data_IF_855240113660
#
_entry.id   IF_855240113660
#
_cell.length_a   1.000
_cell.length_b   1.000
_cell.length_c   1.000
_cell.angle_alpha   90.00
_cell.angle_beta   90.00
_cell.angle_gamma   90.00
#
_symmetry.space_group_name_H-M   'P 1'
#
loop_
_entity.id
_entity.type
_entity.pdbx_description
1 polymer ?
#
# COMPACT_ATOMS: atom_id res chain seq x y z
N UNK A 1 8.55 0.22 14.23
CA UNK A 1 8.59 -0.99 13.17
C UNK A 1 8.22 -0.81 12.30
N UNK A 2 7.56 0.97 11.73
CA UNK A 2 7.07 1.31 10.17
C UNK A 2 7.61 0.46 9.25
N UNK A 3 6.96 -0.59 8.04
CA UNK A 3 5.48 -0.42 7.90
C UNK A 3 4.85 -1.22 8.49
N UNK A 4 5.37 -2.29 9.38
CA UNK A 4 4.35 -2.88 10.16
C UNK A 4 3.74 -2.53 11.70
N UNK A 5 2.55 -3.36 11.72
CA UNK A 5 1.98 -3.52 13.04
C UNK A 5 1.66 -5.29 13.45
N UNK A 6 2.00 -4.61 14.74
CA UNK A 6 1.49 -6.13 15.63
C UNK A 6 0.26 -6.25 16.16
N UNK A 7 -0.68 -6.63 16.03
CA UNK A 7 -1.55 -6.84 17.02
C UNK A 7 -1.44 -8.33 17.91
N UNK A 8 -1.72 -7.66 19.52
CA UNK A 8 -1.45 -8.49 20.13
C UNK A 8 -2.09 -10.12 20.17
N UNK A 9 -3.46 -9.95 19.36
CA UNK A 9 -4.09 -11.24 19.39
C UNK A 9 -3.58 -12.21 18.50
N UNK A 10 -2.90 -11.67 17.81
CA UNK A 10 -2.38 -12.49 16.65
C UNK A 10 -0.90 -12.58 16.16
N UNK A 11 -0.12 -13.56 16.26
CA UNK A 11 1.20 -13.90 16.51
C UNK A 11 2.02 -13.70 15.30
N UNK A 12 1.83 -12.58 14.43
CA UNK A 12 2.05 -12.21 13.56
C UNK A 12 2.08 -11.01 12.94
N UNK A 13 3.14 -10.29 12.11
CA UNK A 13 3.31 -8.84 11.57
C UNK A 13 2.11 -8.62 10.73
N UNK A 14 1.66 -7.39 10.06
CA UNK A 14 0.75 -6.89 9.16
C UNK A 14 1.31 -5.73 8.50
N UNK A 15 1.77 -5.88 7.70
CA UNK A 15 2.25 -4.67 6.34
C UNK A 15 1.05 -3.87 6.52
N UNK A 16 1.34 -2.36 7.04
CA UNK A 16 0.24 -1.46 6.52
C UNK A 16 0.06 -1.26 5.11
N UNK A 17 0.47 -0.93 4.68
CA UNK A 17 0.86 -0.34 2.94
C UNK A 17 0.22 -1.81 2.09
N UNK A 18 0.95 -3.14 2.34
CA UNK A 18 0.55 -4.30 1.48
C UNK A 18 -1.03 -4.68 2.04
N UNK A 19 -1.33 -4.06 2.73
CA UNK A 19 -2.62 -4.86 3.90
C UNK A 19 -2.43 -6.41 3.49
N UNK A 20 -1.62 -6.93 4.05
CA UNK A 20 -1.31 -8.37 4.69
C UNK A 20 -0.32 -8.80 5.41
N UNK A 21 -0.65 -9.81 6.14
CA UNK A 21 0.12 -10.45 7.10
C UNK A 21 1.36 -11.39 6.65
N UNK A 22 2.71 -11.35 7.86
CA UNK A 22 4.14 -11.82 7.52
C UNK A 22 4.43 -12.78 8.71
N UNK A 23 4.97 -13.98 8.88
CA UNK A 23 5.86 -14.85 9.53
C UNK A 23 7.27 -13.85 9.81
N UNK A 24 7.82 -14.19 10.86
CA UNK A 24 8.81 -12.91 11.56
C UNK A 24 10.50 -13.40 10.39
N UNK A 25 10.26 -14.55 9.48
CA UNK A 25 11.35 -14.97 8.79
C UNK A 25 11.06 -14.02 7.60
N UNK A 26 9.83 -14.03 7.34
CA UNK A 26 9.63 -13.20 5.98
C UNK A 26 9.59 -11.85 5.50
N UNK A 27 9.94 -11.18 6.96
CA UNK A 27 10.34 -9.47 7.05
C UNK A 27 11.35 -9.01 6.19
N UNK A 28 12.19 -9.88 6.55
CA UNK A 28 13.25 -8.84 5.56
C UNK A 28 13.28 -9.31 3.97
N UNK A 29 12.52 -10.58 3.58
CA UNK A 29 12.57 -10.83 2.11
C UNK A 29 11.48 -9.73 1.86
N UNK A 30 10.27 -9.76 2.32
CA UNK A 30 9.19 -8.68 2.08
C UNK A 30 9.68 -7.12 1.63
N UNK A 31 10.02 -6.28 2.88
CA UNK A 31 10.79 -5.29 2.50
C UNK A 31 11.36 -5.03 1.49
N UNK A 32 12.83 -5.86 1.70
CA UNK A 32 13.35 -5.91 -0.02
C UNK A 32 12.74 -5.88 -1.35
N UNK A 33 11.83 -6.67 -1.12
CA UNK A 33 11.15 -6.89 -2.45
C UNK A 33 9.84 -5.96 -2.73
N UNK A 34 9.35 -5.25 -1.76
CA UNK A 34 8.04 -4.16 -2.01
C UNK A 34 8.40 -2.95 -1.50
N UNK A 35 9.75 -2.34 -0.42
CA UNK A 35 9.80 -1.62 0.20
C UNK A 35 11.24 -0.69 -0.04
N UNK A 36 11.58 0.18 -0.34
CA UNK A 36 13.15 1.01 0.10
C UNK A 36 13.54 0.70 1.38
N UNK A 37 14.04 0.22 2.15
CA UNK A 37 14.58 -0.04 3.43
C UNK A 37 15.69 0.00 3.80
N UNK A 38 16.47 -0.06 3.04
CA UNK A 38 17.77 0.20 3.22
C UNK A 38 18.55 -0.99 4.17
N UNK A 39 18.88 -0.27 5.37
CA UNK A 39 19.73 -0.83 6.08
C UNK A 39 18.69 -1.01 7.75
N UNK A 40 17.64 -0.24 7.48
CA UNK A 40 16.39 -0.26 8.32
C UNK A 40 15.83 -1.80 8.73
N UNK A 41 15.81 -1.94 7.53
CA UNK A 41 15.43 -3.36 7.09
C UNK A 41 15.85 -4.47 7.99
N UNK A 42 17.06 -4.46 8.62
CA UNK A 42 17.73 -5.42 9.61
C UNK A 42 17.04 -4.88 11.32
N UNK A 43 17.04 -3.35 11.12
CA UNK A 43 16.32 -3.05 12.68
C UNK A 43 15.16 -3.59 12.86
N UNK A 44 14.53 -3.39 11.73
CA UNK A 44 13.26 -3.85 12.09
C UNK A 44 12.86 -5.61 11.93
N UNK A 45 13.60 -6.18 11.35
CA UNK A 45 13.50 -7.46 11.81
C UNK A 45 13.73 -7.86 12.98
N UNK A 46 14.79 -7.04 13.66
CA UNK A 46 15.02 -7.70 15.01
C UNK A 46 14.02 -7.36 16.07
N UNK A 47 13.18 -6.03 16.03
CA UNK A 47 12.90 -5.56 16.65
C UNK A 47 11.35 -6.92 16.28
N UNK A 48 11.10 -7.25 15.34
CA UNK A 48 9.42 -8.36 15.41
C UNK A 48 10.14 -9.25 15.43
N UNK A 49 11.37 -10.29 15.31
CA UNK A 49 11.98 -11.43 16.30
C UNK A 49 11.81 -11.23 17.86
N UNK A 50 12.31 -9.96 18.34
CA UNK A 50 11.18 -9.56 20.10
C UNK A 50 10.47 -9.46 20.19
N UNK A 51 9.10 -9.68 19.83
CA UNK A 51 8.08 -9.48 19.82
C UNK A 51 7.91 -11.47 20.38
N UNK A 52 7.45 -11.59 21.98
CA UNK A 52 6.61 -12.29 22.27
C UNK A 52 5.52 -13.21 21.48
N UNK A 53 5.76 -14.81 21.41
CA UNK A 53 4.93 -15.10 20.87
C UNK A 53 4.51 -15.13 19.42
N UNK A 54 5.81 -14.52 18.55
CA UNK A 54 5.66 -14.17 17.14
C UNK A 54 6.19 -15.53 16.32
N UNK A 55 5.03 -16.33 15.36
CA UNK A 55 5.68 -17.05 14.79
C UNK A 55 6.68 -16.85 13.55
N UNK A 56 8.01 -17.43 13.45
CA UNK A 56 8.77 -17.42 13.18
C UNK A 56 8.65 -18.07 11.21
N UNK A 57 8.14 -18.86 10.90
CA UNK A 57 7.92 -19.45 9.97
C UNK A 57 6.40 -20.33 9.47
N UNK A 58 6.72 -20.64 8.16
CA UNK A 58 5.15 -21.24 7.32
C UNK A 58 4.79 -22.63 8.33
N UNK A 59 5.79 -23.42 9.18
CA UNK A 59 5.13 -24.53 9.66
C UNK A 59 4.59 -24.43 10.66
N UNK A 60 5.05 -23.34 11.86
CA UNK A 60 4.56 -23.10 13.09
C UNK A 60 3.36 -22.35 12.35
N UNK A 61 2.92 -21.97 11.56
CA UNK A 61 1.48 -20.64 10.77
C UNK A 61 0.68 -21.93 10.47
N UNK A 62 1.30 -23.48 10.19
CA UNK A 62 0.13 -24.15 9.69
C UNK A 62 -0.50 -25.08 11.26
N UNK A 63 -0.06 -24.51 12.43
CA UNK A 63 -0.57 -24.80 13.85
C UNK A 63 -1.86 -23.93 14.25
N UNK A 64 -1.51 -22.85 13.59
CA UNK A 64 -2.12 -21.82 14.14
C UNK A 64 -3.34 -21.85 13.17
N UNK A 65 -4.83 -21.64 14.21
CA UNK A 65 -6.35 -21.66 14.31
C UNK A 65 -6.58 -20.51 13.07
N UNK A 66 -7.83 -19.99 12.45
CA UNK A 66 -8.27 -19.11 11.88
C UNK A 66 -8.85 -18.21 13.35
N UNK A 67 -9.46 -17.25 13.18
CA UNK A 67 -10.44 -16.45 14.06
C UNK A 67 -11.31 -16.97 13.94
N UNK A 68 -12.68 -17.00 15.09
CA UNK A 68 -13.84 -17.23 15.28
C UNK A 68 -14.63 -16.56 14.31
N UNK A 69 -16.06 -16.70 13.92
CA UNK A 69 -16.94 -15.66 12.91
C UNK A 69 -17.15 -14.82 13.24
N UNK A 70 -16.82 -14.49 14.94
CA UNK A 70 -17.61 -13.21 15.21
C UNK A 70 -16.64 -12.31 15.61
N UNK A 71 -15.34 -12.07 15.21
CA UNK A 71 -14.63 -11.13 15.04
C UNK A 71 -14.63 -10.32 14.50
N UNK A 72 -14.47 -8.97 14.97
CA UNK A 72 -15.16 -7.74 14.04
C UNK A 72 -13.98 -8.02 13.25
N UNK A 73 -15.06 -6.89 11.95
CA UNK A 73 -13.54 -6.16 11.08
C UNK A 73 -12.36 -6.27 11.19
N UNK A 74 -11.36 -6.12 10.75
CA UNK A 74 -9.85 -5.98 11.19
C UNK A 74 -9.55 -4.77 10.26
N UNK A 75 -9.30 -3.48 10.77
CA UNK A 75 -9.11 -2.71 9.54
C UNK A 75 -7.61 -2.35 8.85
N UNK A 76 -6.70 -2.93 9.44
CA UNK A 76 -5.29 -2.92 8.57
C UNK A 76 -5.44 -3.95 7.58
N UNK A 77 -6.12 -4.75 7.30
CA UNK A 77 -6.03 -5.87 6.50
C UNK A 77 -7.28 -5.19 5.32
N UNK A 78 -7.49 -5.74 4.06
CA UNK A 78 -8.33 -5.79 2.69
C UNK A 78 -10.04 -5.28 3.84
N UNK A 79 -10.87 -4.40 3.07
CA UNK A 79 -11.78 -4.44 3.79
C UNK A 79 -12.48 -5.72 3.51
N UNK A 80 -13.86 -6.05 4.39
CA UNK A 80 -14.58 -7.39 4.48
C UNK A 80 -15.36 -7.21 2.86
N UNK A 81 -15.11 -8.50 2.20
CA UNK A 81 -15.56 -8.80 1.45
C UNK A 81 -17.23 -9.56 1.40
N UNK A 82 -18.37 -9.30 0.39
CA UNK A 82 -19.61 -9.59 1.17
C UNK A 82 -19.98 -10.85 -0.04
N UNK A 83 -19.09 -11.21 -0.54
CA UNK A 83 -19.38 -12.61 -1.72
C UNK A 83 -18.86 -14.05 -0.90
N UNK A 84 -18.31 -14.29 0.33
CA UNK A 84 -18.23 -15.28 1.10
C UNK A 84 -19.03 -16.59 0.99
N UNK A 85 -19.04 -17.76 1.13
CA UNK A 85 -19.66 -19.03 1.36
C UNK A 85 -18.92 -19.36 2.69
N UNK A 86 -19.63 -18.95 3.66
CA UNK A 86 -19.20 -20.11 5.25
C UNK A 86 -20.37 -21.88 5.33
N UNK A 87 -19.37 -22.30 5.59
CA UNK A 87 -19.60 -23.55 6.38
C UNK A 87 -21.03 -23.27 7.56
N UNK A 88 -21.54 -24.72 7.49
CA UNK A 88 -22.60 -24.21 8.82
C UNK A 88 -22.33 -25.17 9.67
N UNK A 89 -21.15 -25.96 9.52
CA UNK A 89 -20.97 -26.89 10.75
C UNK A 89 -19.50 -26.39 11.19
N UNK A 90 -18.53 -25.53 10.80
CA UNK A 90 -17.03 -25.34 10.82
C UNK A 90 -17.08 -24.29 10.25
N UNK A 91 -16.14 -22.79 10.90
CA UNK A 91 -15.25 -22.12 10.59
C UNK A 91 -14.85 -21.38 9.18
N UNK A 92 -15.07 -22.93 8.31
CA UNK A 92 -14.49 -22.74 6.78
C UNK A 92 -14.72 -21.55 6.25
N UNK A 93 -14.56 -20.71 5.35
CA UNK A 93 -14.95 -19.77 4.96
C UNK A 93 -14.18 -20.15 3.32
N UNK A 94 -15.18 -20.17 1.80
CA UNK A 94 -14.79 -19.64 0.57
C UNK A 94 -15.09 -18.74 -0.38
N UNK A 95 -14.73 -17.67 -0.91
CA UNK A 95 -15.23 -17.30 -2.21
C UNK A 95 -16.04 -17.70 -3.13
N UNK A 96 -15.12 -19.17 -3.19
CA UNK A 96 -15.85 -20.17 -4.70
C UNK A 96 -16.84 -20.90 -4.60
N UNK A 97 -18.01 -21.42 -4.79
CA UNK A 97 -18.79 -21.86 -4.69
C UNK A 97 -18.53 -23.47 -4.95
N UNK A 98 -16.97 -23.87 -5.84
CA UNK A 98 -16.43 -24.88 -5.85
C UNK A 98 -15.89 -25.33 -4.50
N UNK A 99 -15.40 -24.55 -4.49
CA UNK A 99 -14.87 -24.69 -3.08
C UNK A 99 -15.37 -24.94 -1.60
N UNK A 100 -16.08 -24.18 -1.39
CA UNK A 100 -17.46 -25.00 -0.07
C UNK A 100 -17.81 -25.98 -0.76
N UNK A 101 -18.12 -26.04 -1.87
CA UNK A 101 -18.79 -27.51 -2.32
C UNK A 101 -17.54 -28.78 -1.93
N UNK A 102 -16.59 -28.76 -2.53
CA UNK A 102 -15.50 -29.70 -2.15
C UNK A 102 -14.82 -29.55 -0.70
N UNK A 103 -15.05 -28.60 -0.13
CA UNK A 103 -15.03 -28.60 1.50
C UNK A 103 -16.17 -29.23 2.29
N UNK A 104 -16.96 -29.35 1.45
CA UNK A 104 -18.75 -29.98 2.87
C UNK A 104 -18.95 -31.07 2.14
N UNK A 105 -18.20 -31.74 0.91
CA UNK A 105 -17.62 -33.00 0.55
C UNK A 105 -16.73 -33.74 1.20
N UNK A 106 -15.40 -33.18 1.17
CA UNK A 106 -14.37 -33.51 1.89
C UNK A 106 -14.44 -34.33 3.59
N UNK A 107 -14.75 -33.15 4.19
CA UNK A 107 -14.71 -33.04 5.61
C UNK A 107 -15.96 -33.05 5.91
N UNK A 108 -17.29 -32.98 5.59
CA UNK A 108 -18.59 -33.02 6.39
C UNK A 108 -19.10 -34.49 5.14
N UNK A 109 -18.79 -35.21 4.87
CA UNK A 109 -19.53 -36.45 3.76
C UNK A 109 -21.03 -35.58 2.91
N UNK A 110 -20.80 -34.77 2.42
CA UNK A 110 -22.08 -33.95 1.79
C UNK A 110 -21.90 -35.09 0.63
N UNK A 111 -22.91 -35.29 -0.33
CA UNK A 111 -23.31 -35.94 -1.58
C UNK A 111 -23.82 -34.94 -1.91
N UNK A 112 -23.99 -34.55 -3.42
CA UNK A 112 -24.65 -33.58 -4.43
C UNK A 112 -25.82 -34.32 -4.97
N UNK A 113 -26.96 -34.05 -4.47
CA UNK A 113 -28.29 -34.43 -4.82
C UNK A 113 -29.03 -34.51 -5.87
N UNK A 114 -28.13 -33.43 -6.73
CA UNK A 114 -27.92 -32.95 -8.25
C UNK A 114 -27.77 -33.86 -9.10
N UNK A 115 -28.16 -34.91 -9.61
CA UNK A 115 -28.16 -35.99 -10.76
C UNK A 115 -28.12 -34.98 -12.11
N UNK A 116 -27.44 -35.06 -13.35
CA UNK A 116 -27.71 -34.65 -14.62
C UNK A 116 -28.85 -34.98 -15.49
N UNK A 117 -29.46 -33.89 -15.29
CA UNK A 117 -30.74 -33.65 -16.60
C UNK A 117 -31.69 -32.46 -15.95
N UNK A 118 -32.02 -31.81 -16.92
CA UNK A 118 -33.16 -30.82 -16.96
C UNK A 118 -34.00 -30.69 -15.98
N UNK A 119 -34.25 -30.15 -15.70
CA UNK A 119 -35.41 -29.63 -14.21
C UNK A 119 -36.10 -28.27 -14.52
N UNK A 120 -37.51 -28.84 -14.53
CA UNK A 120 -38.65 -28.00 -14.71
C UNK A 120 -38.81 -26.92 -12.87
N UNK A 121 -39.48 -25.68 -12.97
CA UNK A 121 -38.88 -24.83 -12.10
C UNK A 121 -39.54 -24.76 -10.70
N UNK A 122 -40.75 -26.11 -10.79
CA UNK A 122 -40.93 -26.69 -9.43
C UNK A 122 -39.88 -27.36 -8.62
N UNK A 123 -38.99 -27.76 -9.04
CA UNK A 123 -38.14 -28.90 -8.58
C UNK A 123 -36.94 -27.89 -7.95
N UNK A 124 -36.80 -26.68 -8.48
CA UNK A 124 -36.09 -25.17 -7.92
C UNK A 124 -36.14 -25.25 -6.54
N UNK A 125 -37.54 -25.00 -6.26
CA UNK A 125 -38.02 -24.23 -4.72
C UNK A 125 -37.97 -25.53 -3.56
N UNK A 126 -38.01 -26.61 -4.47
CA UNK A 126 -37.96 -27.31 -2.59
C UNK A 126 -36.51 -27.93 -2.66
N UNK A 127 -35.68 -27.20 -3.18
CA UNK A 127 -34.59 -28.06 -2.71
C UNK A 127 -34.06 -28.22 -1.31
N UNK A 128 -33.04 -28.92 -1.45
CA UNK A 128 -32.99 -29.26 0.09
C UNK A 128 -31.95 -28.02 0.32
N UNK A 129 -31.96 -27.78 1.97
CA UNK A 129 -30.85 -26.64 2.34
C UNK A 129 -29.17 -27.15 2.15
N UNK A 130 -28.62 -26.24 1.48
CA UNK A 130 -27.72 -26.36 1.12
C UNK A 130 -26.53 -26.22 2.56
N UNK A 131 -25.39 -27.25 2.85
CA UNK A 131 -24.97 -27.35 4.02
C UNK A 131 -24.01 -26.11 4.51
N UNK A 132 -23.90 -24.67 3.02
CA UNK A 132 -22.97 -23.13 3.26
C UNK A 132 -24.39 -22.69 3.56
N UNK A 133 -23.85 -21.13 4.03
CA UNK A 133 -24.47 -19.89 4.14
C UNK A 133 -24.08 -18.95 2.41
N UNK A 134 -24.54 -18.14 2.28
CA UNK A 134 -24.16 -17.42 0.87
C UNK A 134 -24.44 -15.80 1.17
N UNK A 135 -23.09 -15.29 1.09
CA UNK A 135 -23.27 -13.74 1.10
C UNK A 135 -22.86 -13.18 2.84
N UNK A 136 -21.77 -14.33 2.80
CA UNK A 136 -21.17 -14.15 4.17
C UNK A 136 -19.98 -12.96 4.17
N UNK A 137 -19.59 -12.08 5.57
CA UNK A 137 -18.17 -11.05 5.03
C UNK A 137 -17.30 -11.68 5.74
N UNK A 138 -16.08 -11.97 4.75
CA UNK A 138 -15.24 -11.92 5.09
C UNK A 138 -13.81 -11.42 4.69
N UNK A 139 -12.43 -12.20 5.29
CA UNK A 139 -11.37 -10.76 5.41
C UNK A 139 -10.91 -12.47 5.15
N UNK A 140 -9.23 -12.15 4.66
CA UNK A 140 -7.99 -12.69 4.82
C UNK A 140 -6.71 -12.22 5.48
N UNK A 141 -6.06 -12.81 6.08
CA UNK A 141 -4.62 -12.33 6.50
C UNK A 141 -3.60 -12.27 5.46
N UNK A 142 -3.59 -13.52 4.94
CA UNK A 142 -2.26 -14.12 3.89
C UNK A 142 -3.13 -14.23 2.59
N UNK A 143 -2.28 -13.39 1.67
CA UNK A 143 -3.24 -13.78 -0.02
C UNK A 143 -2.37 -14.46 -0.47
N UNK A 144 -1.48 -15.37 -0.22
CA UNK A 144 -0.80 -16.55 -0.83
C UNK A 144 -0.07 -17.24 0.09
N UNK A 145 0.00 -18.36 0.84
CA UNK A 145 0.97 -18.93 2.00
C UNK A 145 -0.12 -19.99 2.67
N UNK A 146 0.06 -21.02 3.20
CA UNK A 146 -0.07 -22.35 3.79
C UNK A 146 -1.32 -22.28 4.81
N UNK A 147 -1.21 -20.49 4.96
CA UNK A 147 -2.53 -20.20 6.10
C UNK A 147 -3.42 -18.91 5.27
N UNK A 148 -3.49 -19.05 3.61
CA UNK A 148 -4.19 -18.68 3.60
C UNK A 148 -5.86 -18.76 3.05
N UNK A 149 -6.45 -18.74 4.14
CA UNK A 149 -7.71 -19.13 4.66
C UNK A 149 -8.19 -17.99 5.06
N UNK A 150 -9.81 -17.88 4.31
CA UNK A 150 -10.68 -16.78 4.75
C UNK A 150 -11.53 -16.90 5.68
N UNK A 151 -11.78 -16.18 6.85
CA UNK A 151 -12.20 -16.46 7.73
C UNK A 151 -13.35 -15.38 8.00
N UNK A 152 -14.46 -15.70 8.47
CA UNK A 152 -16.26 -14.80 8.68
C UNK A 152 -15.67 -14.11 9.55
N UNK A 153 -16.24 -12.57 9.40
CA UNK A 153 -15.77 -11.80 10.06
C UNK A 153 -17.84 -10.62 10.33
N UNK A 154 -17.69 -9.90 11.36
CA UNK A 154 -19.20 -9.48 12.15
C UNK A 154 -19.92 -10.22 12.27
N UNK A 155 -20.27 -11.60 12.29
CA UNK A 155 -21.23 -12.30 12.47
C UNK A 155 -22.04 -12.30 13.77
N UNK A 156 -22.98 -11.13 13.57
CA UNK A 156 -24.20 -10.91 14.76
C UNK A 156 -24.35 -12.37 15.19
N UNK A 157 -24.28 -12.36 16.96
CA UNK A 157 -24.99 -13.23 17.46
C UNK A 157 -26.55 -12.66 17.20
N UNK A 158 -27.57 -13.35 17.43
CA UNK A 158 -28.96 -12.74 18.13
C UNK A 158 -29.07 -12.67 19.64
N UNK A 159 -28.64 -11.07 20.10
CA UNK A 159 -28.73 -10.66 21.10
C UNK A 159 -29.80 -11.19 21.81
N UNK A 160 -28.91 -12.47 22.79
CA UNK A 160 -29.03 -12.93 24.28
C UNK A 160 -29.31 -11.33 25.39
N UNK A 161 -30.29 -11.25 25.57
CA UNK A 161 -30.59 -9.96 26.64
C UNK A 161 -29.51 -9.24 28.03
N UNK A 162 -28.69 -8.62 27.39
CA UNK A 162 -27.74 -8.14 28.05
C UNK A 162 -27.67 -6.88 27.58
N UNK A 163 -28.08 -5.68 28.28
CA UNK A 163 -28.10 -4.02 27.54
C UNK A 163 -26.73 -3.69 27.13
N UNK A 164 -27.22 -3.35 25.40
CA UNK A 164 -25.82 -2.77 24.50
C UNK A 164 -26.62 -1.15 24.68
N UNK A 165 -25.23 -0.60 25.30
CA UNK A 165 -25.29 1.16 25.98
C UNK A 165 -25.75 1.56 24.59
N UNK A 166 -26.96 2.48 24.32
CA UNK A 166 -27.02 2.75 23.05
C UNK A 166 -26.37 4.48 23.00
N UNK A 167 -25.30 4.59 23.66
CA UNK A 167 -24.26 5.56 23.43
C UNK A 167 -23.23 5.07 22.79
N UNK A 168 -22.99 3.70 22.89
CA UNK A 168 -21.91 3.10 22.20
C UNK A 168 -21.98 2.54 20.77
N UNK A 169 -23.09 2.01 20.37
CA UNK A 169 -23.71 1.97 19.19
C UNK A 169 -23.94 2.87 18.30
N UNK A 170 -24.69 4.39 19.02
CA UNK A 170 -24.30 5.75 18.49
C UNK A 170 -23.13 6.47 17.98
N UNK A 171 -22.24 6.29 18.87
CA UNK A 171 -20.96 6.49 18.63
C UNK A 171 -20.51 5.87 17.59
N UNK A 172 -20.26 4.01 17.46
CA UNK A 172 -19.84 3.22 16.36
C UNK A 172 -20.51 3.53 15.08
N UNK A 173 -21.94 4.17 14.97
CA UNK A 173 -22.27 4.69 13.83
C UNK A 173 -21.67 5.68 13.08
N UNK A 174 -21.29 6.71 14.08
CA UNK A 174 -20.77 8.43 13.82
C UNK A 174 -19.46 7.57 13.17
N UNK A 175 -18.84 6.90 13.86
CA UNK A 175 -17.49 6.65 13.38
C UNK A 175 -17.45 5.96 11.95
N UNK A 176 -18.37 5.18 11.85
CA UNK A 176 -18.04 4.30 10.40
C UNK A 176 -18.47 5.36 9.40
N UNK A 177 -19.80 6.29 9.50
CA UNK A 177 -20.10 7.76 8.71
C UNK A 177 -19.23 8.48 8.33
N UNK A 178 -18.07 8.63 9.43
CA UNK A 178 -17.03 9.50 9.31
C UNK A 178 -15.99 9.37 8.40
N UNK A 179 -15.76 7.62 8.69
CA UNK A 179 -14.64 7.40 7.63
C UNK A 179 -15.25 6.69 6.48
N UNK A 180 -16.37 6.36 6.24
CA UNK A 180 -17.00 6.48 4.78
C UNK A 180 -17.00 7.90 4.09
N UNK A 181 -17.32 8.94 4.82
CA UNK A 181 -17.16 10.64 4.39
C UNK A 181 -15.50 10.80 4.30
N UNK A 182 -14.86 10.81 4.63
CA UNK A 182 -13.34 10.70 4.29
C UNK A 182 -13.12 9.74 3.51
N UNK A 183 -13.35 8.45 3.25
CA UNK A 183 -13.02 7.57 1.90
C UNK A 183 -13.70 8.06 0.81
N UNK A 184 -15.09 8.66 0.77
CA UNK A 184 -15.66 9.64 -0.11
C UNK A 184 -14.81 10.59 -0.70
N UNK A 185 -14.17 11.64 0.02
CA UNK A 185 -13.60 12.82 -0.39
C UNK A 185 -12.17 12.39 -0.58
N UNK A 186 -11.47 11.43 0.01
CA UNK A 186 -9.96 10.77 -0.78
C UNK A 186 -10.57 10.38 -2.08
N UNK A 187 -11.39 9.77 -2.22
CA UNK A 187 -11.76 8.96 -3.50
C UNK A 187 -11.78 10.63 -4.50
N UNK A 188 -13.25 10.99 -4.44
CA UNK A 188 -13.22 12.38 -5.16
C UNK A 188 -11.79 13.41 -5.01
N UNK A 189 -11.06 13.21 -4.14
CA UNK A 189 -9.84 13.95 -4.50
C UNK A 189 -8.58 13.49 -5.52
N UNK A 190 -8.74 12.33 -5.39
CA UNK A 190 -7.77 11.62 -6.24
C UNK A 190 -8.84 11.44 -7.72
N UNK A 191 -9.64 11.42 -7.88
CA UNK A 191 -10.86 10.94 -8.60
C UNK A 191 -10.73 12.78 -9.92
N UNK A 192 -10.11 14.03 -8.98
CA UNK A 192 -10.08 15.11 -9.45
C UNK A 192 -8.70 14.89 -10.39
N UNK A 193 -8.66 15.92 -11.36
CA UNK A 193 -7.51 15.88 -12.15
C UNK A 193 -6.57 16.77 -12.05
N UNK A 194 -6.84 17.67 -11.07
CA UNK A 194 -6.28 18.86 -10.68
C UNK A 194 -4.72 18.53 -9.56
N UNK A 195 -4.06 18.72 -9.49
CA UNK A 195 -3.10 18.78 -8.56
C UNK A 195 -3.41 19.56 -7.53
N UNK A 196 -3.50 18.91 -6.45
CA UNK A 196 -3.98 19.67 -4.97
C UNK A 196 -2.87 19.83 -4.66
N UNK A 197 -2.65 21.42 -3.46
CA UNK A 197 -1.45 21.54 -2.76
C UNK A 197 -1.45 20.84 -1.60
N UNK A 198 -0.12 20.67 -1.26
CA UNK A 198 0.40 19.40 -0.41
C UNK A 198 0.06 19.75 1.08
N UNK A 199 -0.11 19.15 1.91
CA UNK A 199 0.15 19.00 3.39
C UNK A 199 1.52 18.58 3.61
N UNK A 200 2.16 19.36 5.03
CA UNK A 200 3.44 19.33 5.89
C UNK A 200 4.06 17.52 6.07
N UNK A 201 3.91 16.83 5.37
CA UNK A 201 4.51 15.63 5.92
C UNK A 201 5.54 14.96 4.90
N UNK A 202 6.25 15.73 4.39
CA UNK A 202 7.63 15.15 4.31
C UNK A 202 8.71 16.41 4.08
N UNK A 203 10.00 16.63 3.64
CA UNK A 203 11.01 17.14 3.81
C UNK A 203 10.85 17.62 2.43
N UNK A 204 10.52 16.86 1.18
CA UNK A 204 10.48 17.38 -0.43
C UNK A 204 9.36 18.50 -0.26
N UNK A 205 8.28 18.01 0.40
CA UNK A 205 7.05 19.03 0.05
C UNK A 205 7.24 20.39 1.40
N UNK A 206 8.21 20.52 2.38
CA UNK A 206 8.83 21.67 2.57
C UNK A 206 9.56 22.62 1.43
N UNK A 207 10.50 21.85 0.66
CA UNK A 207 11.62 22.31 -0.44
C UNK A 207 10.59 22.82 -1.44
N UNK A 208 9.49 22.01 -1.81
CA UNK A 208 8.64 22.73 -2.77
C UNK A 208 7.57 23.57 -2.43
N UNK A 209 7.04 23.48 -1.15
CA UNK A 209 6.46 24.56 -0.43
C UNK A 209 7.14 25.97 -1.02
N UNK A 210 8.27 26.09 -0.38
CA UNK A 210 9.01 26.93 -0.82
C UNK A 210 9.48 27.84 -1.82
N UNK A 211 9.98 26.63 -2.78
CA UNK A 211 10.39 27.04 -4.38
C UNK A 211 8.54 27.58 -5.23
N UNK A 212 7.64 27.16 -4.40
CA UNK A 212 6.21 27.80 -5.03
C UNK A 212 5.72 26.56 -6.06
N UNK A 213 6.36 25.25 -6.30
CA UNK A 213 5.75 24.12 -6.94
C UNK A 213 3.82 24.41 -6.94
N UNK A 214 3.78 24.09 -5.55
CA UNK A 214 2.71 23.04 -5.01
C UNK A 214 1.17 24.24 -5.59
N UNK A 215 1.39 25.55 -5.94
CA UNK A 215 0.78 26.69 -6.35
C UNK A 215 1.01 26.84 -8.00
N UNK A 216 2.18 26.75 -8.18
CA UNK A 216 2.65 26.55 -9.79
C UNK A 216 1.59 25.49 -10.56
N UNK A 217 1.12 24.39 -9.61
CA UNK A 217 0.77 23.26 -10.02
C UNK A 217 -0.86 23.05 -10.05
N UNK A 218 -1.55 23.83 -9.22
CA UNK A 218 -2.57 24.04 -8.15
C UNK A 218 -4.09 23.42 -9.23
N UNK A 219 -4.01 24.07 -10.22
CA UNK A 219 -4.50 23.78 -11.66
C UNK A 219 -4.23 23.21 -12.66
N UNK A 220 -3.18 22.35 -12.52
CA UNK A 220 -2.75 21.80 -13.86
C UNK A 220 -3.45 20.27 -13.86
N UNK A 221 -3.70 19.64 -14.83
CA UNK A 221 -4.28 18.68 -14.89
C UNK A 221 -2.99 17.32 -14.89
N UNK A 222 -3.16 16.85 -14.70
CA UNK A 222 -2.08 15.40 -14.17
C UNK A 222 -1.95 14.99 -15.87
N UNK A 223 -3.02 14.69 -16.35
CA UNK A 223 -3.00 14.10 -17.51
C UNK A 223 -2.51 14.66 -18.92
N UNK A 224 -2.96 16.09 -18.77
CA UNK A 224 -1.58 17.23 -19.34
C UNK A 224 -0.59 17.23 -19.23
N UNK A 225 -0.28 17.37 -17.83
CA UNK A 225 1.07 17.38 -17.68
C UNK A 225 1.57 16.01 -18.38
N UNK A 226 1.24 14.76 -17.44
CA UNK A 226 2.17 13.76 -18.45
C UNK A 226 2.09 13.34 -20.29
N UNK A 227 1.41 13.80 -20.53
CA UNK A 227 0.46 13.34 -21.37
C UNK A 227 1.57 15.01 -22.95
N UNK A 228 1.74 16.02 -22.67
CA UNK A 228 1.87 16.89 -23.20
C UNK A 228 3.41 17.46 -22.77
N UNK A 229 3.26 17.94 -21.59
CA UNK A 229 4.09 18.52 -20.26
C UNK A 229 5.80 17.77 -20.38
N UNK A 230 5.34 16.33 -20.19
CA UNK A 230 6.56 15.81 -19.73
C UNK A 230 7.04 14.97 -21.22
N UNK A 231 6.42 15.40 -22.26
CA UNK A 231 6.75 14.23 -23.33
C UNK A 231 8.17 14.99 -23.59
N UNK A 232 8.92 14.26 -24.45
CA UNK A 232 10.37 14.60 -24.69
C UNK A 232 10.83 15.66 -25.82
N UNK A 233 11.35 16.61 -26.08
CA UNK A 233 11.70 18.11 -26.70
C UNK A 233 11.22 17.27 -27.98
N UNK A 234 10.14 17.74 -28.70
CA UNK A 234 9.81 17.34 -30.45
C UNK A 234 10.81 18.25 -31.04
N UNK A 235 11.06 17.46 -32.52
CA UNK A 235 11.32 18.48 -33.42
C UNK A 235 10.65 19.51 -33.96
N UNK A 236 9.28 19.99 -33.38
CA UNK A 236 8.82 21.18 -33.80
C UNK A 236 8.85 22.45 -32.89
N UNK A 237 10.10 22.24 -31.76
CA UNK A 237 10.08 22.72 -30.94
C UNK A 237 11.34 23.63 -30.68
N UNK A 238 12.16 24.35 -31.96
CA UNK A 238 13.08 24.77 -31.84
C UNK A 238 13.53 25.68 -30.93
N UNK A 239 12.60 26.07 -30.08
CA UNK A 239 13.25 27.33 -28.90
C UNK A 239 13.35 26.69 -28.36
N UNK A 240 12.90 25.21 -27.44
CA UNK A 240 12.92 24.58 -26.23
C UNK A 240 14.12 23.25 -26.40
N UNK A 241 14.30 23.23 -27.97
CA UNK A 241 15.46 22.64 -28.67
C UNK A 241 16.40 23.50 -28.30
N UNK A 242 17.25 24.27 -28.67
CA UNK A 242 17.91 25.98 -28.56
C UNK A 242 17.97 26.07 -27.19
N UNK A 243 17.44 26.18 -26.23
CA UNK A 243 17.33 26.30 -24.21
C UNK A 243 17.73 25.06 -24.19
N UNK A 244 17.84 23.95 -24.22
CA UNK A 244 18.32 22.89 -23.42
C UNK A 244 19.93 22.55 -24.40
N UNK A 245 19.99 22.89 -25.90
CA UNK A 245 21.83 22.87 -25.96
C UNK A 245 22.33 23.75 -25.09
N UNK A 246 21.61 24.95 -25.24
CA UNK A 246 23.02 26.14 -24.41
C UNK A 246 22.79 25.24 -22.60
N UNK A 247 21.47 25.08 -22.18
CA UNK A 247 21.54 24.29 -20.75
C UNK A 247 22.41 23.17 -20.68
N UNK A 248 22.38 22.23 -21.66
CA UNK A 248 23.48 21.10 -21.50
C UNK A 248 24.56 21.33 -21.73
N UNK A 249 25.04 22.17 -22.49
CA UNK A 249 26.19 22.84 -22.50
C UNK A 249 26.70 23.23 -21.29
N UNK A 250 26.52 24.47 -20.69
CA UNK A 250 26.50 24.78 -19.56
C UNK A 250 26.56 23.59 -18.29
N UNK A 251 25.77 22.85 -18.23
CA UNK A 251 25.81 21.64 -17.44
C UNK A 251 27.18 20.70 -17.16
N UNK A 252 27.45 20.38 -18.88
CA UNK A 252 28.70 19.61 -19.00
C UNK A 252 29.78 20.22 -18.55
N UNK A 253 29.88 22.12 -18.49
CA UNK A 253 31.19 22.61 -18.43
C UNK A 253 31.22 22.64 -17.00
N UNK A 254 30.10 22.90 -16.38
CA UNK A 254 30.15 23.03 -14.87
C UNK A 254 30.58 21.64 -14.37
N UNK A 255 29.85 20.26 -14.96
CA UNK A 255 30.50 19.21 -14.70
C UNK A 255 31.99 18.64 -14.60
N UNK A 256 32.46 19.09 -15.41
CA UNK A 256 34.57 19.07 -16.13
C UNK A 256 34.75 19.90 -15.30
N UNK A 257 34.19 21.47 -14.66
CA UNK A 257 34.82 22.13 -13.65
C UNK A 257 35.21 21.58 -12.29
N UNK A 258 34.15 21.63 -11.72
CA UNK A 258 33.88 20.28 -10.20
C UNK A 258 34.18 19.52 -10.60
N UNK A 259 34.49 18.25 -11.44
CA UNK A 259 35.28 17.37 -11.12
C UNK A 259 36.80 17.26 -11.57
N UNK A 260 37.29 18.37 -11.62
CA UNK A 260 38.59 18.73 -11.86
C UNK A 260 39.08 19.74 -10.55
N UNK A 261 37.49 19.85 -9.12
CA UNK A 261 37.83 20.72 -8.11
C UNK A 261 38.03 19.52 -7.11
N UNK A 262 39.48 19.04 -6.61
CA UNK A 262 39.56 18.59 -5.35
C UNK A 262 39.04 19.36 -4.11
N UNK A 263 37.93 19.31 -3.42
CA UNK A 263 37.62 20.04 -2.38
C UNK A 263 38.28 19.47 -1.08
N UNK A 264 38.80 20.44 -0.41
CA UNK A 264 39.29 19.43 0.88
C UNK A 264 38.47 19.15 1.93
N UNK A 265 38.81 18.00 2.80
CA UNK A 265 37.93 17.30 3.14
C UNK A 265 36.94 18.38 4.57
N UNK A 266 37.44 19.41 5.08
CA UNK A 266 37.12 20.17 5.55
C UNK A 266 35.82 20.64 4.69
N UNK A 267 35.80 21.23 4.05
CA UNK A 267 34.82 21.52 3.07
C UNK A 267 33.59 20.93 2.67
N UNK A 268 34.06 19.62 2.30
CA UNK A 268 32.77 18.45 2.29
C UNK A 268 31.83 17.93 3.36
N UNK A 269 32.66 18.20 4.71
CA UNK A 269 32.26 18.30 5.65
C UNK A 269 31.07 19.19 5.88
N UNK A 270 31.20 20.40 5.85
CA UNK A 270 30.15 21.74 5.68
C UNK A 270 29.07 21.38 4.68
N UNK A 271 29.68 20.91 3.48
CA UNK A 271 28.52 21.05 2.51
C UNK A 271 27.38 19.66 2.78
N UNK A 272 27.98 18.84 3.49
CA UNK A 272 27.28 17.52 3.95
C UNK A 272 26.72 17.89 5.27
N UNK A 273 26.54 19.40 6.02
CA UNK A 273 26.09 19.35 7.17
C UNK A 273 24.38 20.29 6.97
N UNK A 274 23.56 19.41 7.62
CA UNK A 274 22.42 19.22 7.13
C UNK A 274 22.02 20.43 8.38
N UNK A 275 22.33 20.94 9.68
CA UNK A 275 22.34 21.06 11.26
C UNK A 275 23.45 22.14 11.59
N UNK A 276 23.51 23.24 11.58
CA UNK A 276 24.86 24.05 11.95
C UNK A 276 25.55 23.65 13.48
N UNK A 277 24.93 22.59 14.37
CA UNK A 277 25.07 22.48 15.62
C UNK A 277 25.13 20.68 15.15
N UNK A 278 25.27 19.88 14.07
CA UNK A 278 25.92 18.84 14.08
C UNK A 278 26.95 18.92 12.96
N UNK A 279 27.89 18.36 13.21
CA UNK A 279 28.90 18.00 12.40
C UNK A 279 28.34 16.23 11.89
N UNK A 280 28.68 16.08 10.47
CA UNK A 280 28.20 15.17 10.21
C UNK A 280 29.37 14.09 10.14
N UNK A 281 29.11 12.42 10.12
CA UNK A 281 29.99 11.55 10.53
C UNK A 281 30.48 11.18 9.14
N UNK A 282 30.48 11.70 8.01
CA UNK A 282 31.04 11.52 6.63
C UNK A 282 30.89 12.83 6.15
N UNK A 283 31.89 12.96 5.24
CA UNK A 283 32.40 14.34 4.46
C UNK A 283 31.19 13.77 2.86
N UNK A 284 31.11 14.83 2.37
CA UNK A 284 29.80 15.18 1.36
C UNK A 284 30.40 14.15 0.25
N UNK A 285 30.15 12.77 -0.53
CA UNK A 285 30.68 11.71 -1.22
C UNK A 285 30.18 12.43 -2.86
N UNK A 286 30.91 13.63 -3.29
CA UNK A 286 30.49 14.66 -4.75
C UNK A 286 30.83 13.10 -5.93
N UNK A 287 31.03 12.06 -5.65
CA UNK A 287 31.83 11.13 -6.90
C UNK A 287 30.10 11.26 -7.46
N UNK A 288 30.54 11.53 -8.83
CA UNK A 288 29.56 11.49 -9.55
C UNK A 288 29.94 10.49 -10.75
N UNK A 289 28.69 9.41 -10.95
CA UNK A 289 29.31 8.54 -12.29
C UNK A 289 28.61 9.42 -13.44
N UNK A 290 29.54 8.84 -14.54
CA UNK A 290 28.71 9.25 -15.62
C UNK A 290 26.86 9.33 -15.78
N UNK A 291 26.81 7.64 -15.63
CA UNK A 291 25.32 7.70 -15.76
C UNK A 291 24.45 8.23 -14.95
N UNK A 292 25.18 8.55 -13.55
CA UNK A 292 24.15 9.68 -12.71
C UNK A 292 24.41 10.40 -13.69
N UNK A 293 25.17 11.18 -13.89
CA UNK A 293 25.32 12.71 -14.66
C UNK A 293 24.21 12.86 -15.63
N UNK A 294 23.59 11.61 -16.29
CA UNK A 294 22.53 11.33 -17.32
C UNK A 294 21.49 11.54 -16.72
N UNK A 295 21.11 10.80 -15.75
CA UNK A 295 19.80 10.69 -14.86
C UNK A 295 19.38 12.01 -14.78
N UNK A 296 20.56 12.68 -13.83
CA UNK A 296 20.34 14.42 -13.48
C UNK A 296 20.39 15.31 -14.60
N UNK A 297 21.04 15.64 -15.80
CA UNK A 297 21.07 16.21 -17.00
C UNK A 297 19.13 15.85 -17.63
N UNK A 298 18.27 14.54 -17.25
CA UNK A 298 17.10 14.80 -17.67
C UNK A 298 16.05 14.88 -16.60
N UNK A 299 16.74 14.96 -15.60
CA UNK A 299 15.52 15.48 -14.59
C UNK A 299 15.62 17.36 -15.13
N UNK A 300 16.41 17.96 -15.03
CA UNK A 300 17.15 19.00 -15.18
C UNK A 300 15.86 19.17 -16.75
N UNK A 301 15.99 18.59 -17.60
CA UNK A 301 15.38 18.87 -18.41
C UNK A 301 13.56 19.08 -18.87
N UNK A 302 13.04 17.74 -18.15
CA UNK A 302 12.15 18.14 -17.68
C UNK A 302 11.01 19.49 -16.91
N UNK A 303 12.17 19.86 -15.58
CA UNK A 303 11.59 20.80 -15.54
C UNK A 303 11.53 21.92 -16.59
N UNK A 304 12.73 22.18 -17.43
CA UNK A 304 12.66 23.42 -18.45
C UNK A 304 11.74 23.04 -19.21
N UNK A 305 11.10 21.97 -19.65
CA UNK A 305 9.58 21.57 -20.45
C UNK A 305 8.71 21.89 -19.46
N UNK A 306 8.65 21.63 -18.31
CA UNK A 306 7.40 22.36 -17.54
C UNK A 306 7.45 23.59 -17.67
N UNK A 307 8.69 24.38 -17.57
CA UNK A 307 8.50 25.95 -17.44
C UNK A 307 8.24 26.40 -18.86
N UNK A 308 8.45 25.93 -19.69
CA UNK A 308 8.57 26.49 -20.93
C UNK A 308 6.83 26.18 -21.31
N UNK A 309 6.61 24.70 -20.97
CA UNK A 309 4.99 24.71 -21.86
C UNK A 309 4.05 25.21 -20.83
N UNK A 310 4.31 25.52 -19.59
CA UNK A 310 2.99 26.44 -18.58
C UNK A 310 3.72 27.69 -19.00
N UNK A 311 4.25 28.11 -19.45
CA UNK A 311 3.97 29.65 -19.21
C UNK A 311 3.89 30.10 -20.66
N UNK A 312 3.77 28.95 -21.62
CA UNK A 312 3.50 29.38 -23.42
C UNK A 312 1.46 29.35 -23.30
#
# INVERSE_FOLDING_TARGET
MEPFVHLPEYPFVICKPCAAAFVADEVISHLQAQHTVGSAAQQIHKIVQAIPGIIHNQKELQQWSVPPPTTAPIPIIPPPMHDGFGCNRCPYVARQIQRIQQHCRDEHGWVNDRKRGRRTKAKEAAMAPVPWKTGVQCQRFFRARVASSWFEVGRTVPPSNEGIDEDEATRQAEFIMATQRKARQAMESEADPRIQESSDKWEAERWLKRTGWPGHLAHVDKTRLREQVLQPIGENEPVLQKMWEIFECVLNNAYVATSRCSSGTAELFEIERKEVTVTPNKPFEGIMEPDSWERYKEQWRIMMCIWVRLEA
#
